data_IF_258536790571
#
_entry.id   IF_258536790571
#
_cell.length_a   1.000
_cell.length_b   1.000
_cell.length_c   1.000
_cell.angle_alpha   90.00
_cell.angle_beta   90.00
_cell.angle_gamma   90.00
#
_symmetry.space_group_name_H-M   'P 1'
#
loop_
_entity.id
_entity.type
_entity.pdbx_description
1 polymer ?
#
# COMPACT_ATOMS: atom_id res chain seq x y z
N UNK A 1 49.76 -22.55 -28.07
CA UNK A 1 48.57 -21.11 -27.54
C UNK A 1 47.83 -20.78 -26.55
N UNK A 2 48.88 -20.07 -25.86
CA UNK A 2 48.33 -19.64 -24.47
C UNK A 2 47.05 -19.47 -24.14
N UNK A 3 46.25 -19.60 -23.92
CA UNK A 3 44.83 -19.24 -23.54
C UNK A 3 45.14 -17.93 -22.70
N UNK A 4 44.79 -16.35 -23.27
CA UNK A 4 44.82 -15.07 -22.77
C UNK A 4 44.23 -15.37 -21.29
N UNK A 5 43.83 -14.85 -20.40
CA UNK A 5 43.42 -14.81 -19.09
C UNK A 5 42.65 -13.43 -19.01
N UNK A 6 41.88 -13.30 -19.11
CA UNK A 6 41.04 -11.64 -18.55
C UNK A 6 41.51 -11.11 -17.17
N UNK A 7 42.26 -9.73 -17.14
CA UNK A 7 42.52 -9.10 -16.57
C UNK A 7 41.20 -9.47 -14.92
N UNK A 8 42.03 -9.26 -14.11
CA UNK A 8 41.18 -9.72 -12.83
C UNK A 8 40.32 -8.51 -12.79
N UNK A 9 40.24 -7.27 -12.48
CA UNK A 9 39.32 -6.36 -12.76
C UNK A 9 37.91 -6.39 -13.42
N UNK A 10 38.35 -7.08 -14.92
CA UNK A 10 37.47 -7.60 -15.53
C UNK A 10 36.34 -9.23 -15.35
N UNK A 11 37.44 -10.07 -15.12
CA UNK A 11 36.50 -11.14 -13.69
C UNK A 11 36.19 -10.71 -12.62
N UNK A 12 36.26 -9.98 -11.85
CA UNK A 12 35.92 -9.06 -10.91
C UNK A 12 34.12 -8.54 -11.12
N UNK A 13 33.97 -7.78 -12.45
CA UNK A 13 32.99 -7.25 -12.94
C UNK A 13 31.89 -7.84 -13.26
N UNK A 14 32.68 -9.12 -14.55
CA UNK A 14 32.04 -10.46 -15.11
C UNK A 14 30.88 -11.22 -13.52
N UNK A 15 31.98 -11.76 -12.35
CA UNK A 15 31.39 -12.18 -11.47
C UNK A 15 30.27 -11.47 -10.78
N UNK A 16 30.30 -10.09 -10.54
CA UNK A 16 29.14 -8.98 -9.84
C UNK A 16 28.11 -9.24 -10.99
N UNK A 17 28.17 -9.02 -12.23
CA UNK A 17 27.33 -8.90 -13.27
C UNK A 17 26.30 -10.51 -13.29
N UNK A 18 27.12 -11.77 -12.85
CA UNK A 18 26.58 -13.10 -13.11
C UNK A 18 25.59 -13.09 -11.70
N UNK A 19 25.81 -12.75 -10.51
CA UNK A 19 25.63 -12.38 -9.39
C UNK A 19 24.26 -11.62 -9.29
N UNK A 20 24.40 -10.39 -9.82
CA UNK A 20 23.64 -9.90 -9.94
C UNK A 20 21.88 -10.70 -10.84
N UNK A 21 22.63 -11.39 -11.92
CA UNK A 21 21.44 -12.15 -12.81
C UNK A 21 21.33 -13.21 -12.40
N UNK A 22 22.08 -14.04 -11.44
CA UNK A 22 21.48 -14.98 -10.80
C UNK A 22 20.61 -14.88 -9.48
N UNK A 23 20.56 -13.48 -9.29
CA UNK A 23 19.32 -12.77 -8.16
C UNK A 23 18.53 -12.08 -8.74
N UNK A 24 18.55 -11.81 -10.21
CA UNK A 24 17.76 -11.29 -10.39
C UNK A 24 16.30 -12.97 -11.45
N UNK A 25 17.32 -13.97 -11.54
CA UNK A 25 16.63 -15.17 -12.36
C UNK A 25 15.35 -15.54 -11.13
N UNK A 26 16.23 -15.38 -9.77
CA UNK A 26 14.98 -16.01 -8.80
C UNK A 26 14.12 -14.90 -8.72
N UNK A 27 13.83 -13.52 -9.31
CA UNK A 27 13.15 -12.87 -9.01
C UNK A 27 12.01 -12.63 -9.97
N UNK A 28 12.45 -13.46 -11.16
CA UNK A 28 11.75 -13.76 -12.39
C UNK A 28 10.85 -14.96 -12.42
N UNK A 29 11.67 -16.22 -11.60
CA UNK A 29 10.93 -17.21 -11.41
C UNK A 29 9.80 -17.23 -11.28
N UNK A 30 8.84 -17.79 -11.46
CA UNK A 30 7.40 -17.75 -11.05
C UNK A 30 7.10 -18.51 -10.16
N UNK A 31 6.88 -17.53 -8.85
CA UNK A 31 6.89 -18.37 -7.99
C UNK A 31 5.57 -19.36 -7.66
N UNK A 32 6.26 -20.96 -7.31
CA UNK A 32 5.20 -21.83 -6.90
C UNK A 32 4.03 -21.35 -6.01
N UNK A 33 3.08 -20.46 -6.83
CA UNK A 33 2.15 -19.85 -6.11
C UNK A 33 0.98 -20.76 -5.71
N UNK A 34 0.79 -21.68 -5.87
CA UNK A 34 -0.25 -22.28 -5.37
C UNK A 34 -0.50 -23.00 -3.97
N UNK A 35 0.77 -22.71 -3.04
CA UNK A 35 0.50 -23.13 -2.06
C UNK A 35 1.08 -22.06 -0.98
N UNK A 36 1.05 -20.75 -1.07
CA UNK A 36 1.54 -19.98 0.40
C UNK A 36 -0.42 -19.56 0.16
N UNK A 37 -0.78 -19.69 2.07
CA UNK A 37 -1.74 -19.23 2.40
C UNK A 37 -2.42 -17.60 1.99
N UNK A 38 -3.06 -17.20 1.98
CA UNK A 38 -4.14 -15.79 1.95
C UNK A 38 -3.75 -15.02 3.00
N UNK A 39 -3.69 -13.98 2.66
CA UNK A 39 -3.58 -13.04 3.37
C UNK A 39 -5.01 -12.59 3.91
N UNK A 40 -5.56 -12.54 4.80
CA UNK A 40 -6.67 -12.20 5.36
C UNK A 40 -6.89 -11.43 6.39
N UNK A 41 -8.04 -9.76 6.98
CA UNK A 41 -7.70 -8.96 7.73
C UNK A 41 -8.98 -9.85 8.66
N UNK A 42 -8.52 -10.20 10.24
CA UNK A 42 -8.88 -11.00 11.24
C UNK A 42 -9.29 -10.06 12.25
N UNK A 43 -9.21 -8.30 11.75
CA UNK A 43 -9.40 -8.06 12.78
C UNK A 43 -11.10 -7.21 12.90
N UNK A 44 -11.28 -6.22 13.57
CA UNK A 44 -12.82 -5.73 13.82
C UNK A 44 -12.72 -4.39 12.57
N UNK A 45 -13.91 -4.96 11.72
CA UNK A 45 -14.33 -4.15 10.77
C UNK A 45 -15.16 -3.07 10.82
N UNK A 46 -15.14 -1.84 10.50
CA UNK A 46 -16.17 -0.71 10.68
C UNK A 46 -16.20 0.20 9.47
N UNK A 47 -17.61 0.28 8.96
CA UNK A 47 -17.80 0.89 8.09
C UNK A 47 -18.56 2.04 8.43
N UNK A 48 -18.63 3.50 7.76
CA UNK A 48 -18.92 4.29 7.88
C UNK A 48 -19.73 4.78 6.85
N UNK A 49 -20.71 5.51 6.58
CA UNK A 49 -21.38 5.95 5.61
C UNK A 49 -21.79 7.20 5.90
N UNK A 50 -21.82 8.12 7.06
CA UNK A 50 -22.02 9.34 7.55
C UNK A 50 -20.73 10.63 8.03
N UNK A 51 -20.65 11.27 7.44
CA UNK A 51 -19.86 12.48 7.94
C UNK A 51 -19.52 12.83 9.05
N UNK A 52 -20.77 12.72 9.91
CA UNK A 52 -20.64 12.74 11.48
C UNK A 52 -19.56 11.54 11.96
N UNK A 53 -20.18 10.19 11.61
CA UNK A 53 -19.14 9.14 12.41
C UNK A 53 -17.73 9.43 12.20
N UNK A 54 -17.64 9.28 10.82
CA UNK A 54 -15.95 10.06 10.17
C UNK A 54 -15.55 10.48 11.35
N UNK A 55 -16.29 11.58 11.16
CA UNK A 55 -15.50 12.68 12.19
C UNK A 55 -15.34 12.41 13.63
N UNK A 56 -16.28 11.66 14.50
CA UNK A 56 -15.55 11.46 15.75
C UNK A 56 -15.11 9.95 15.60
N UNK A 57 -14.61 9.47 14.33
CA UNK A 57 -13.57 8.41 14.41
C UNK A 57 -12.25 8.90 14.24
N UNK A 58 -12.25 9.85 13.48
CA UNK A 58 -10.88 10.58 13.37
C UNK A 58 -10.25 11.81 14.30
N UNK A 59 -11.68 12.50 15.10
CA UNK A 59 -11.05 13.34 16.23
C UNK A 59 -10.47 12.46 17.49
N UNK A 60 -11.01 11.15 17.78
CA UNK A 60 -10.97 9.81 18.55
C UNK A 60 -9.55 9.33 18.15
N UNK A 61 -9.14 9.40 16.48
CA UNK A 61 -7.75 9.39 16.69
C UNK A 61 -6.71 10.11 16.72
N UNK A 62 -7.22 11.83 15.93
CA UNK A 62 -6.26 12.35 16.36
C UNK A 62 -6.03 12.88 17.78
N UNK A 63 -6.59 12.41 18.92
CA UNK A 63 -6.31 12.32 20.23
C UNK A 63 -5.45 11.88 20.55
N UNK A 64 -5.26 10.73 20.28
CA UNK A 64 -4.05 9.45 20.81
C UNK A 64 -2.75 10.12 19.88
N UNK A 65 -2.55 10.86 18.62
CA UNK A 65 -1.76 10.74 18.08
C UNK A 65 -0.85 11.86 19.23
N UNK A 66 -1.78 12.72 20.03
CA UNK A 66 -0.82 13.77 21.18
C UNK A 66 0.35 12.58 21.87
N UNK A 67 0.31 12.00 22.46
CA UNK A 67 1.02 10.27 22.80
C UNK A 67 1.80 9.40 21.72
N UNK A 68 1.35 9.86 20.35
CA UNK A 68 2.31 8.76 19.83
C UNK A 68 3.24 10.00 19.15
N UNK A 69 4.32 9.36 18.21
CA UNK A 69 5.59 9.79 17.36
C UNK A 69 5.27 9.98 16.31
N UNK A 70 4.64 8.75 15.97
CA UNK A 70 4.49 8.78 14.75
C UNK A 70 3.12 7.15 14.15
N UNK A 71 2.01 7.37 13.43
CA UNK A 71 1.13 6.48 12.97
C UNK A 71 1.11 6.17 11.56
N UNK A 72 1.73 4.55 11.32
CA UNK A 72 1.22 4.38 10.16
C UNK A 72 0.11 4.45 10.13
N UNK A 73 -0.63 4.62 8.57
CA UNK A 73 -1.66 3.92 8.65
C UNK A 73 -1.55 3.48 7.06
N UNK A 74 -2.13 1.91 6.52
CA UNK A 74 -2.73 1.21 5.08
C UNK A 74 -3.68 2.24 5.03
N UNK A 75 -3.50 2.69 3.73
CA UNK A 75 -4.33 3.22 3.13
C UNK A 75 -4.23 3.25 1.40
N UNK A 76 -6.26 2.83 1.32
CA UNK A 76 -6.35 2.58 -0.49
C UNK A 76 -7.92 3.30 -0.68
N UNK A 77 -8.17 3.47 -2.45
CA UNK A 77 -9.66 3.81 -2.53
C UNK A 77 -10.21 2.85 -3.53
N UNK A 78 -11.75 3.07 -3.53
CA UNK A 78 -12.24 2.24 -4.72
C UNK A 78 -13.11 2.77 -5.57
N UNK A 79 -13.28 3.01 -6.27
CA UNK A 79 -14.25 3.66 -7.38
C UNK A 79 -15.08 2.84 -8.32
N UNK A 80 -16.50 3.46 -8.83
CA UNK A 80 -17.02 2.73 -9.87
C UNK A 80 -16.28 2.82 -11.04
N UNK A 81 -15.68 1.66 -12.20
CA UNK A 81 -15.70 1.77 -13.52
C UNK A 81 -16.59 2.52 -14.38
N UNK A 82 -16.21 3.53 -15.41
CA UNK A 82 -16.97 4.14 -15.78
C UNK A 82 -16.89 3.88 -17.45
N UNK A 83 -17.61 2.31 -18.38
CA UNK A 83 -17.03 2.08 -19.36
C UNK A 83 -17.45 3.24 -20.78
N UNK A 84 -17.56 3.89 -20.53
CA UNK A 84 -17.73 5.08 -21.26
C UNK A 84 -16.46 5.65 -21.72
N UNK A 85 -16.18 5.46 -23.32
CA UNK A 85 -15.16 6.33 -23.86
C UNK A 85 -14.80 7.62 -23.75
N UNK A 86 -13.76 8.00 -22.71
CA UNK A 86 -13.39 8.79 -22.80
C UNK A 86 -14.11 9.54 -20.81
N UNK A 87 -14.21 8.99 -20.33
CA UNK A 87 -14.81 9.26 -18.87
C UNK A 87 -13.97 8.87 -17.90
N UNK A 88 -13.49 7.61 -18.22
CA UNK A 88 -12.32 6.54 -17.69
C UNK A 88 -12.88 6.43 -15.84
N UNK A 89 -12.34 7.09 -14.84
CA UNK A 89 -12.30 6.53 -13.87
C UNK A 89 -13.58 7.33 -12.46
N UNK A 90 -14.39 6.37 -12.24
CA UNK A 90 -15.35 7.25 -11.47
C UNK A 90 -14.81 7.95 -10.30
N UNK A 91 -15.66 8.87 -9.76
CA UNK A 91 -15.69 9.37 -8.40
C UNK A 91 -15.35 8.29 -7.41
N UNK A 92 -14.32 9.04 -6.25
CA UNK A 92 -13.72 7.85 -5.36
C UNK A 92 -15.10 7.49 -4.59
N UNK A 93 -15.51 6.45 -4.79
CA UNK A 93 -16.43 5.58 -3.49
C UNK A 93 -16.07 5.47 -2.19
N UNK A 94 -15.20 4.65 -2.20
CA UNK A 94 -14.85 3.74 -0.72
C UNK A 94 -13.40 4.57 -0.55
N UNK A 95 -13.13 4.97 0.96
CA UNK A 95 -11.60 5.24 1.39
C UNK A 95 -11.65 3.98 2.00
N UNK A 96 -10.30 3.54 2.72
CA UNK A 96 -10.10 2.59 3.00
C UNK A 96 -8.81 2.91 3.90
N UNK A 97 -8.82 3.02 5.60
CA UNK A 97 -7.88 2.94 6.32
C UNK A 97 -7.59 2.10 7.73
N UNK A 98 -6.38 1.44 7.67
CA UNK A 98 -6.32 1.03 8.56
C UNK A 98 -4.50 1.43 9.30
N UNK A 99 -5.16 2.28 10.57
CA UNK A 99 -4.48 3.08 11.69
C UNK A 99 -4.06 1.99 12.45
N UNK A 100 -4.27 0.34 12.18
CA UNK A 100 -3.51 -0.61 13.30
C UNK A 100 -3.98 -2.17 12.75
N UNK A 101 -3.28 -3.06 12.79
CA UNK A 101 -3.23 -4.64 12.24
C UNK A 101 -5.05 -5.29 12.51
N UNK A 102 -5.40 -4.65 13.57
CA UNK A 102 -6.61 -5.10 14.24
C UNK A 102 -8.01 -4.35 13.90
N UNK A 103 -7.43 -3.10 13.36
CA UNK A 103 -9.15 -2.45 13.14
C UNK A 103 -8.75 -1.90 11.84
N UNK A 104 -10.03 -1.90 10.75
CA UNK A 104 -10.01 -1.66 9.35
C UNK A 104 -11.31 -0.57 9.78
N UNK A 105 -11.16 0.76 8.68
CA UNK A 105 -12.27 1.28 8.49
C UNK A 105 -12.96 1.71 6.93
N UNK A 106 -13.77 1.34 6.54
CA UNK A 106 -14.30 1.54 5.39
C UNK A 106 -15.21 2.66 4.96
N UNK A 107 -14.92 3.98 4.78
CA UNK A 107 -15.28 4.94 4.11
C UNK A 107 -16.13 5.15 3.37
N UNK A 108 -18.04 5.29 3.01
CA UNK A 108 -18.17 4.97 1.78
C UNK A 108 -19.08 6.11 2.01
N UNK A 109 -18.16 6.92 0.83
CA UNK A 109 -18.55 8.71 0.32
C UNK A 109 -18.82 8.86 -0.93
N UNK A 110 -19.61 7.53 -1.77
CA UNK A 110 -19.93 8.22 -2.88
C UNK A 110 -21.03 9.23 -2.79
N UNK A 111 -21.59 9.48 -1.80
CA UNK A 111 -22.95 10.80 -1.79
C UNK A 111 -22.29 12.13 -0.69
N UNK A 112 -20.80 11.99 -0.39
CA UNK A 112 -20.53 12.98 0.06
C UNK A 112 -20.16 13.98 -0.86
N UNK A 113 -20.53 15.13 -0.64
CA UNK A 113 -19.71 16.24 -1.50
C UNK A 113 -18.42 17.04 -1.20
N UNK A 114 -18.23 16.55 0.24
CA UNK A 114 -17.19 17.06 0.29
C UNK A 114 -16.67 16.15 1.65
N UNK A 115 -15.26 15.94 1.95
CA UNK A 115 -14.59 15.49 3.03
C UNK A 115 -14.64 15.81 4.16
N UNK A 116 -15.12 15.31 5.59
CA UNK A 116 -15.11 16.47 6.47
C UNK A 116 -13.60 17.17 7.15
N UNK A 117 -13.74 18.07 6.79
CA UNK A 117 -12.24 18.80 7.91
C UNK A 117 -11.55 18.28 8.39
N UNK A 118 -12.17 17.29 10.00
CA UNK A 118 -11.39 16.58 10.59
C UNK A 118 -10.82 15.36 9.90
N UNK A 119 -10.75 14.72 8.88
CA UNK A 119 -10.60 13.93 8.06
C UNK A 119 -9.08 14.42 7.18
N UNK A 120 -9.32 15.34 6.66
CA UNK A 120 -8.15 16.07 6.26
C UNK A 120 -7.37 16.36 7.18
N UNK A 121 -7.66 16.85 8.11
CA UNK A 121 -6.27 17.51 9.43
C UNK A 121 -6.06 15.81 9.88
N UNK A 122 -6.70 14.71 10.12
CA UNK A 122 -6.36 13.76 10.11
C UNK A 122 -5.23 13.22 8.96
N UNK A 123 -5.35 13.13 7.55
CA UNK A 123 -4.83 12.36 6.98
C UNK A 123 -3.07 13.47 6.31
N UNK A 124 -3.69 14.68 6.70
CA UNK A 124 -2.68 15.79 6.50
C UNK A 124 -1.52 15.45 7.96
N UNK A 125 -1.83 15.19 8.73
CA UNK A 125 -1.58 15.60 10.56
C UNK A 125 0.13 14.51 10.26
N UNK A 126 1.18 16.00 10.61
CA UNK A 126 2.44 15.63 10.85
C UNK A 126 3.23 14.46 11.29
N UNK A 127 2.61 13.66 12.03
CA UNK A 127 2.57 12.33 12.81
C UNK A 127 2.21 11.46 12.12
N UNK A 128 1.23 11.45 11.14
CA UNK A 128 0.46 10.46 9.98
C UNK A 128 1.53 10.08 8.92
N UNK A 129 1.52 9.02 8.81
CA UNK A 129 2.17 8.31 6.83
C UNK A 129 1.56 7.24 6.63
N UNK A 130 0.67 7.85 5.35
CA UNK A 130 0.03 6.84 4.64
C UNK A 130 0.24 5.77 4.12
N UNK A 131 0.58 3.97 4.25
CA UNK A 131 1.90 4.01 3.32
C UNK A 131 0.70 2.52 2.07
N UNK A 132 0.70 3.37 0.69
CA UNK A 132 0.09 1.92 -0.33
C UNK A 132 1.19 1.69 -1.49
N UNK A 133 0.48 1.26 -2.08
CA UNK A 133 1.08 0.94 -3.84
C UNK A 133 0.43 2.17 -4.74
N UNK A 134 0.84 2.68 -5.39
CA UNK A 134 0.79 3.62 -5.87
C UNK A 134 -0.30 4.78 -4.77
N UNK A 135 0.31 5.17 -3.66
CA UNK A 135 -0.21 5.93 -3.01
C UNK A 135 -0.49 7.53 -3.04
N UNK A 136 0.21 8.16 -3.79
CA UNK A 136 0.78 9.37 -4.27
C UNK A 136 -0.47 9.59 -5.07
N UNK A 137 -0.73 8.72 -6.36
CA UNK A 137 -2.20 8.71 -7.10
C UNK A 137 -3.43 9.12 -6.51
N UNK A 138 -3.30 7.86 -5.23
CA UNK A 138 -4.43 7.69 -4.82
C UNK A 138 -4.97 9.45 -3.74
N UNK A 139 -3.68 9.78 -3.61
CA UNK A 139 -4.26 11.06 -2.42
C UNK A 139 -4.59 12.45 -3.82
N UNK A 140 -3.93 12.42 -5.10
CA UNK A 140 -4.27 13.21 -5.82
C UNK A 140 -5.52 12.90 -6.14
N UNK A 141 -5.97 12.21 -6.59
CA UNK A 141 -7.28 11.88 -6.66
C UNK A 141 -8.03 12.12 -5.80
N UNK A 142 -8.34 11.99 -4.48
CA UNK A 142 -8.71 12.04 -3.41
C UNK A 142 -9.36 13.80 -3.40
N UNK A 143 -7.55 14.71 -3.57
CA UNK A 143 -7.54 16.40 -4.20
C UNK A 143 -8.44 16.92 -5.15
N UNK A 144 -8.63 15.89 -6.76
CA UNK A 144 -9.49 16.12 -7.82
C UNK A 144 -10.42 15.84 -7.27
N UNK A 145 -11.11 15.02 -6.80
CA UNK A 145 -12.42 14.45 -6.53
C UNK A 145 -13.56 14.92 -5.35
N UNK A 146 -12.59 15.67 -4.46
CA UNK A 146 -13.47 16.35 -3.31
C UNK A 146 -12.96 17.77 -2.98
N UNK A 147 -12.18 18.23 -4.41
CA UNK A 147 -11.68 20.01 -4.09
C UNK A 147 -10.50 20.17 -3.18
N UNK A 148 -9.95 19.26 -3.18
CA UNK A 148 -8.78 19.35 -1.48
C UNK A 148 -7.56 19.54 -2.37
N UNK A 149 -6.83 20.86 -1.35
CA UNK A 149 -5.40 20.66 -1.61
C UNK A 149 -4.45 20.03 -1.05
N UNK A 150 -3.68 18.82 -1.91
CA UNK A 150 -3.51 17.54 -1.33
C UNK A 150 -1.98 17.34 -1.46
N UNK A 151 -1.20 18.37 -2.06
CA UNK A 151 0.75 18.20 -2.09
C UNK A 151 1.11 18.08 -1.32
N UNK A 152 0.84 19.17 -0.24
CA UNK A 152 1.66 18.61 1.54
C UNK A 152 1.48 17.88 1.72
N UNK A 153 -0.02 16.78 1.26
CA UNK A 153 0.07 15.03 2.00
C UNK A 153 0.80 14.32 1.14
N UNK A 154 0.77 15.02 0.04
CA UNK A 154 1.66 13.95 -1.15
C UNK A 154 3.04 13.90 -0.64
N UNK A 155 3.47 14.76 0.13
CA UNK A 155 4.90 15.02 0.08
C UNK A 155 5.69 14.87 1.37
N UNK A 156 4.49 14.90 2.28
CA UNK A 156 5.19 14.62 3.68
C UNK A 156 4.63 13.61 4.33
N UNK A 157 3.29 13.12 3.78
CA UNK A 157 2.83 11.65 4.50
C UNK A 157 2.34 10.70 3.81
N UNK A 158 2.72 10.65 2.20
CA UNK A 158 2.17 9.52 1.36
C UNK A 158 4.04 8.75 1.30
N UNK A 159 3.92 7.55 1.69
CA UNK A 159 5.14 6.65 1.81
C UNK A 159 4.80 5.64 0.44
N UNK A 160 5.21 5.88 -0.15
CA UNK A 160 5.27 4.76 -1.11
C UNK A 160 5.85 2.84 -1.30
N UNK A 161 5.26 1.76 -1.19
CA UNK A 161 5.92 0.94 -0.74
C UNK A 161 6.58 0.25 -2.20
N UNK A 162 6.68 0.57 -3.12
CA UNK A 162 7.59 0.19 -3.67
C UNK A 162 8.40 0.61 -3.68
N UNK A 163 9.16 1.72 -3.05
CA UNK A 163 10.41 2.80 -3.62
C UNK A 163 10.86 2.73 -1.75
N UNK A 164 10.13 1.87 -1.05
CA UNK A 164 10.13 1.85 0.31
C UNK A 164 10.88 -0.12 0.19
N UNK A 165 10.33 -1.04 -0.91
CA UNK A 165 10.93 -2.17 -1.42
C UNK A 165 11.86 -2.08 -1.81
N UNK A 166 11.98 -1.62 -3.18
CA UNK A 166 13.34 -1.27 -3.69
C UNK A 166 14.37 -0.59 -3.11
N UNK A 167 14.19 0.14 -1.90
CA UNK A 167 15.45 0.56 -0.87
C UNK A 167 16.18 -0.78 -0.34
N UNK A 168 14.87 -1.23 0.35
CA UNK A 168 15.61 -2.39 1.85
C UNK A 168 16.04 -3.77 0.69
N UNK A 169 15.26 -4.02 -0.61
CA UNK A 169 16.21 -5.25 -1.27
C UNK A 169 17.08 -4.49 -2.04
N UNK A 170 17.73 -3.17 -1.89
CA UNK A 170 18.29 -2.84 -3.42
C UNK A 170 18.29 -3.34 -4.42
N UNK A 171 17.26 -3.16 -5.03
CA UNK A 171 16.76 -3.47 -6.48
C UNK A 171 15.70 -2.64 -7.36
N UNK A 172 15.62 -2.38 -8.28
CA UNK A 172 14.73 -1.87 -9.30
C UNK A 172 13.64 -2.36 -9.57
N UNK A 173 12.46 -3.37 -9.16
CA UNK A 173 11.68 -3.73 -9.18
C UNK A 173 10.28 -3.09 -9.65
N UNK A 174 9.37 -3.84 -10.63
CA UNK A 174 7.85 -3.20 -10.79
C UNK A 174 7.19 -3.74 -9.46
N UNK A 175 6.45 -3.67 -8.36
CA UNK A 175 6.08 -4.22 -7.37
C UNK A 175 4.30 -3.88 -7.91
N UNK A 176 3.52 -4.64 -7.17
CA UNK A 176 2.35 -4.32 -7.09
C UNK A 176 2.24 -4.85 -5.76
N UNK A 177 1.08 -4.41 -4.99
CA UNK A 177 0.72 -4.91 -3.43
C UNK A 177 0.33 -6.05 -3.38
N UNK A 178 0.46 -7.01 -4.54
CA UNK A 178 -0.18 -8.68 -4.44
C UNK A 178 1.44 -8.97 -4.44
N UNK A 179 2.44 -8.63 -5.39
CA UNK A 179 3.95 -9.44 -5.43
C UNK A 179 4.51 -8.61 -4.09
N UNK A 180 4.46 -7.72 -3.37
CA UNK A 180 4.83 -7.00 -2.42
C UNK A 180 3.97 -8.40 -1.29
N UNK A 181 3.05 -8.38 -0.68
CA UNK A 181 2.56 -9.48 0.49
C UNK A 181 3.32 -11.13 0.29
N UNK A 182 3.51 -11.31 -1.16
CA UNK A 182 3.63 -12.40 -1.71
C UNK A 182 5.46 -13.18 -1.26
N UNK A 183 5.97 -11.82 -1.97
CA UNK A 183 7.77 -11.44 -1.37
C UNK A 183 7.90 -11.35 -0.39
N UNK A 184 7.30 -10.14 0.35
CA UNK A 184 7.51 -9.70 1.85
C UNK A 184 7.27 -10.71 2.79
N UNK A 185 5.78 -11.42 3.03
CA UNK A 185 5.08 -12.19 4.01
C UNK A 185 4.67 -13.49 3.44
N UNK A 186 5.33 -13.65 2.56
CA UNK A 186 4.99 -14.97 2.28
C UNK A 186 3.57 -15.51 1.85
N UNK A 187 2.39 -14.53 1.79
CA UNK A 187 1.01 -15.04 1.58
C UNK A 187 0.82 -14.67 0.20
N UNK A 188 -0.75 -14.97 -0.33
CA UNK A 188 -1.32 -14.26 -1.33
C UNK A 188 -2.15 -13.18 -0.74
N UNK A 189 -2.37 -11.92 -1.68
CA UNK A 189 -3.43 -11.10 -1.68
C UNK A 189 -4.72 -11.78 -2.44
N UNK A 190 -5.80 -12.26 -2.48
CA UNK A 190 -6.62 -12.06 -3.29
C UNK A 190 -7.41 -11.36 -4.14
N UNK A 191 -7.09 -10.90 -5.43
CA UNK A 191 -7.30 -10.05 -6.17
C UNK A 191 -8.19 -10.21 -6.69
N UNK A 192 -9.60 -11.06 -6.75
CA UNK A 192 -10.29 -11.57 -7.98
C UNK A 192 -10.97 -10.32 -8.34
N UNK A 193 -11.21 -10.17 -9.81
CA UNK A 193 -11.63 -9.67 -10.54
C UNK A 193 -12.94 -8.72 -10.60
N UNK A 194 -13.98 -9.72 -10.77
CA UNK A 194 -15.32 -9.19 -10.25
C UNK A 194 -15.59 -8.21 -9.20
N UNK A 195 -14.73 -8.39 -7.87
CA UNK A 195 -14.81 -7.66 -7.18
C UNK A 195 -14.04 -6.31 -7.07
N UNK A 196 -12.99 -6.35 -7.42
CA UNK A 196 -12.41 -5.18 -7.89
C UNK A 196 -12.94 -4.43 -9.16
N UNK A 197 -13.19 -4.95 -10.29
CA UNK A 197 -13.96 -3.94 -10.99
C UNK A 197 -15.23 -4.32 -10.68
N UNK A 198 -16.16 -4.49 -9.54
CA UNK A 198 -17.07 -3.99 -9.20
C UNK A 198 -17.77 -2.61 -9.01
N UNK A 199 -19.13 -2.87 -8.63
CA UNK A 199 -20.02 -1.37 -8.34
C UNK A 199 -19.80 -0.75 -7.40
N UNK A 200 -18.54 -0.23 -7.21
CA UNK A 200 -18.27 0.27 -5.33
C UNK A 200 -19.09 1.55 -5.00
N UNK A 201 -20.32 1.98 -5.93
CA UNK A 201 -20.89 2.95 -5.77
C UNK A 201 -22.19 2.55 -5.40
N UNK A 202 -22.29 0.89 -5.20
CA UNK A 202 -23.90 0.33 -4.80
C UNK A 202 -23.65 0.21 -3.24
N UNK A 203 -25.36 0.73 -2.77
CA UNK A 203 -25.56 0.62 -1.30
C UNK A 203 -26.15 -0.48 -1.35
N UNK A 204 -26.32 -1.48 0.12
CA UNK A 204 -25.09 -1.55 0.94
C UNK A 204 -24.11 -1.95 -0.43
N UNK A 205 -23.02 -2.17 0.40
CA UNK A 205 -21.72 -2.90 -0.14
C UNK A 205 -21.77 -4.77 0.12
N UNK A 206 -21.35 -5.29 -0.81
CA UNK A 206 -21.25 -6.73 -0.51
C UNK A 206 -19.96 -7.16 0.49
N UNK A 207 -20.71 -8.49 1.46
CA UNK A 207 -19.49 -8.86 1.66
C UNK A 207 -17.91 -9.20 0.95
N UNK A 208 -18.00 -9.54 0.12
CA UNK A 208 -16.55 -9.48 -0.77
C UNK A 208 -15.81 -8.90 -0.90
N UNK A 209 -16.96 -7.14 -1.51
CA UNK A 209 -16.01 -5.81 -1.27
C UNK A 209 -15.71 -5.69 -0.21
N UNK A 210 -16.38 -5.89 1.30
CA UNK A 210 -16.16 -5.41 2.20
C UNK A 210 -14.33 -6.31 2.90
N UNK A 211 -14.51 -7.50 2.47
CA UNK A 211 -13.14 -8.31 2.74
C UNK A 211 -11.95 -7.95 2.12
N UNK A 212 -12.36 -7.65 0.05
CA UNK A 212 -11.43 -6.81 -0.22
C UNK A 212 -10.28 -5.57 0.06
N UNK A 213 -11.44 -4.84 0.10
CA UNK A 213 -11.33 -2.93 0.25
C UNK A 213 -10.13 -3.16 2.03
N UNK A 214 -10.99 -4.10 3.10
CA UNK A 214 -10.31 -4.73 3.89
C UNK A 214 -8.43 -4.45 4.45
N UNK A 215 -8.71 -6.05 3.02
CA UNK A 215 -7.50 -6.63 3.09
C UNK A 215 -6.17 -5.72 2.05
N UNK A 216 -6.66 -4.68 1.63
CA UNK A 216 -6.16 -3.76 0.35
C UNK A 216 -4.81 -2.86 1.35
N UNK A 217 -6.17 -2.00 2.59
CA UNK A 217 -5.34 -1.10 3.45
C UNK A 217 -4.19 -2.03 4.20
N UNK A 218 -5.27 -3.11 5.03
CA UNK A 218 -4.25 -3.89 5.71
C UNK A 218 -3.11 -4.49 5.18
N UNK A 219 -3.31 -4.95 4.06
CA UNK A 219 -1.65 -5.55 3.25
C UNK A 219 -0.70 -3.91 3.15
N UNK A 220 -1.07 -3.29 3.27
CA UNK A 220 -0.18 -2.20 2.96
C UNK A 220 0.30 -1.88 4.55
N UNK A 221 -0.15 -1.68 5.27
CA UNK A 221 0.04 -1.57 6.68
C UNK A 221 0.99 -2.98 6.91
N UNK A 222 1.17 -4.01 6.53
CA UNK A 222 1.68 -4.87 7.36
C UNK A 222 2.80 -5.52 6.46
N UNK A 223 2.81 -5.14 5.14
CA UNK A 223 3.95 -5.18 4.13
C UNK A 223 4.48 -4.05 5.10
N UNK A 224 4.31 -2.87 4.85
CA UNK A 224 5.48 -1.95 5.31
C UNK A 224 5.94 -2.15 6.74
N UNK A 225 5.37 -2.78 7.63
CA UNK A 225 5.72 -3.44 9.11
C UNK A 225 6.91 -4.09 8.65
N UNK A 226 7.21 -5.34 7.86
CA UNK A 226 8.23 -6.13 7.68
C UNK A 226 8.66 -5.64 6.84
N UNK A 227 8.14 -4.47 6.06
CA UNK A 227 9.78 -3.98 5.22
C UNK A 227 10.65 -3.11 6.20
N UNK A 228 10.39 -2.65 7.49
CA UNK A 228 11.17 -1.68 8.17
C UNK A 228 11.54 -2.64 9.29
N UNK A 229 11.00 -3.91 9.44
CA UNK A 229 12.35 -4.98 10.14
C UNK A 229 13.17 -5.31 9.32
N UNK A 230 12.79 -6.01 8.15
CA UNK A 230 13.93 -6.05 7.62
C UNK A 230 15.12 -5.03 6.83
N UNK A 231 15.04 -3.60 6.71
CA UNK A 231 15.82 -2.93 7.12
C UNK A 231 16.61 -2.90 8.37
N UNK A 232 16.35 -3.60 9.01
CA UNK A 232 16.91 -3.04 10.82
C UNK A 232 17.88 -4.28 10.68
N UNK A 233 16.95 -5.33 10.27
CA UNK A 233 17.40 -6.68 10.23
C UNK A 233 18.74 -6.99 9.14
N UNK A 234 18.82 -6.11 8.07
CA UNK A 234 19.87 -5.96 7.07
C UNK A 234 20.88 -5.33 7.29
N UNK A 235 20.51 -3.76 8.12
CA UNK A 235 21.38 -2.88 8.69
C UNK A 235 22.52 -3.67 9.85
N UNK A 236 21.75 -4.25 10.70
CA UNK A 236 22.66 -4.83 11.73
C UNK A 236 23.12 -5.90 11.08
N UNK A 237 23.00 -7.01 10.21
CA UNK A 237 23.77 -7.59 9.35
C UNK A 237 25.13 -7.07 8.75
N UNK A 238 25.00 -5.87 8.34
CA UNK A 238 26.26 -5.04 7.16
C UNK A 238 27.12 -4.24 8.45
N UNK A 239 27.08 -4.13 9.69
CA UNK A 239 27.62 -3.29 10.77
C UNK A 239 28.16 -4.61 11.49
N UNK A 240 28.48 -5.90 11.20
CA UNK A 240 28.86 -7.13 12.29
C UNK A 240 29.80 -7.79 11.00
N UNK A 241 30.21 -6.94 10.51
CA UNK A 241 31.46 -7.83 9.53
C UNK A 241 32.02 -6.65 9.46
#
# INVERSE_FOLDING_TARGET
MEKRRLPEWMEKRASARKKKSDQNQDLNAKPVENQKPLLFFEGKLRYLDTAGDCGFVCEAILKKLETLEELIVGFDLEWPIIYKRGQGQGRTALIQFCPSPVVCYLLHVIKWQKLPKVFIDFISHPKVKLVGVNIRGDIWKLGRDFDISVAPIVENNAIELRNLANKVFSISGGWSLARLVLYVLRKKLAKPKDVRESNWAQTPLTKCQFEYAANDAYASLIVYNRLKELEVEFIVKEGNV
#
